data_IF_726318914374
#
_entry.id   IF_726318914374
#
_cell.length_a   1.000
_cell.length_b   1.000
_cell.length_c   1.000
_cell.angle_alpha   90.00
_cell.angle_beta   90.00
_cell.angle_gamma   90.00
#
_symmetry.space_group_name_H-M   'P 1'
#
loop_
_entity.id
_entity.type
_entity.pdbx_description
1 polymer ?
#
# COMPACT_ATOMS: atom_id res chain seq x y z
N UNK A 1 12.24 -0.42 9.25
CA UNK A 1 13.30 -2.02 8.85
C UNK A 1 13.70 -1.89 7.60
N UNK A 2 15.17 -2.13 7.29
CA UNK A 2 15.37 -2.39 5.33
C UNK A 2 14.31 -3.56 5.06
N UNK A 3 14.03 -3.37 3.89
CA UNK A 3 13.20 -4.48 3.35
C UNK A 3 13.94 -4.91 1.87
N UNK A 4 13.16 -5.79 1.23
CA UNK A 4 13.70 -6.10 -0.31
C UNK A 4 12.29 -6.38 -0.81
N UNK A 5 12.33 -5.80 -2.49
CA UNK A 5 11.37 -6.57 -3.08
C UNK A 5 12.45 -7.33 -4.01
N UNK A 6 12.07 -8.86 -4.62
CA UNK A 6 12.49 -9.62 -5.61
C UNK A 6 11.68 -10.49 -6.03
N UNK A 7 12.03 -9.76 -7.70
CA UNK A 7 11.11 -10.22 -8.60
C UNK A 7 11.61 -12.05 -9.25
N UNK A 8 10.90 -12.49 -9.73
CA UNK A 8 10.93 -13.86 -10.43
C UNK A 8 12.76 -13.93 -11.37
N UNK A 9 12.65 -12.45 -12.19
CA UNK A 9 13.72 -12.24 -12.95
C UNK A 9 15.11 -12.30 -12.06
N UNK A 10 15.00 -12.35 -10.93
CA UNK A 10 16.02 -11.82 -10.10
C UNK A 10 16.54 -10.40 -9.77
N UNK A 11 15.99 -9.26 -10.29
CA UNK A 11 15.48 -8.16 -10.05
C UNK A 11 15.37 -8.07 -8.41
N UNK A 12 16.12 -6.60 -8.30
CA UNK A 12 16.05 -6.40 -6.88
C UNK A 12 15.83 -4.95 -5.94
N UNK A 13 14.61 -4.89 -5.57
CA UNK A 13 14.64 -2.98 -5.17
C UNK A 13 14.67 -3.20 -3.93
N UNK A 14 15.54 -2.12 -2.95
CA UNK A 14 15.77 -1.98 -1.37
C UNK A 14 14.82 -0.87 -0.97
N UNK A 15 13.97 -0.98 -0.18
CA UNK A 15 13.34 0.10 0.70
C UNK A 15 13.65 0.15 2.57
N UNK A 16 12.29 0.54 2.43
CA UNK A 16 11.69 0.79 4.08
C UNK A 16 10.54 0.23 4.23
N UNK A 17 10.58 -0.74 5.03
CA UNK A 17 9.57 -1.58 5.31
C UNK A 17 8.92 -1.18 6.83
N UNK A 18 7.41 -0.96 6.23
CA UNK A 18 6.75 -0.44 7.04
C UNK A 18 6.17 -1.86 7.54
N UNK A 19 6.37 -2.05 8.88
CA UNK A 19 6.27 -3.12 9.74
C UNK A 19 7.28 -4.32 9.71
N UNK A 20 6.76 -5.80 9.66
CA UNK A 20 7.86 -6.73 10.00
C UNK A 20 7.06 -8.43 8.84
N UNK A 21 6.41 -7.72 8.24
CA UNK A 21 5.58 -8.72 7.46
C UNK A 21 6.30 -8.61 5.51
N UNK A 22 6.05 -10.28 5.67
CA UNK A 22 6.45 -10.70 4.48
C UNK A 22 5.52 -11.26 3.20
N UNK A 23 5.66 -10.68 2.33
CA UNK A 23 4.27 -11.20 1.33
C UNK A 23 4.91 -11.49 -0.26
N UNK A 24 4.18 -12.44 -0.65
CA UNK A 24 4.53 -13.24 -2.21
C UNK A 24 2.97 -12.54 -3.23
N UNK A 25 3.15 -12.47 -4.21
CA UNK A 25 2.06 -12.35 -5.33
C UNK A 25 2.37 -11.75 -6.48
N UNK A 26 1.55 -11.61 -7.25
CA UNK A 26 1.75 -11.31 -9.04
C UNK A 26 2.23 -9.57 -8.84
N UNK A 27 3.67 -9.24 -9.32
CA UNK A 27 3.99 -6.96 -8.95
C UNK A 27 2.77 -6.98 -9.87
N UNK A 28 2.21 -6.00 -9.93
CA UNK A 28 1.38 -5.24 -10.98
C UNK A 28 1.27 -4.00 -10.46
N UNK A 29 0.78 -2.90 -11.39
CA UNK A 29 1.12 -1.45 -10.98
C UNK A 29 -0.50 -0.30 -11.36
N UNK A 30 -0.56 0.66 -10.91
CA UNK A 30 -1.85 1.45 -11.04
C UNK A 30 -0.97 2.18 -11.10
N UNK A 31 -1.76 2.94 -12.45
CA UNK A 31 -1.19 4.60 -12.38
C UNK A 31 -2.36 5.88 -12.26
N UNK A 32 -3.28 5.05 -11.12
CA UNK A 32 -4.30 6.30 -10.39
C UNK A 32 -3.60 7.10 -9.55
N UNK A 33 -3.84 8.65 -9.81
CA UNK A 33 -3.18 9.47 -8.42
C UNK A 33 -3.76 9.94 -7.38
N UNK A 34 -4.97 8.95 -7.17
CA UNK A 34 -5.91 9.29 -6.19
C UNK A 34 -6.24 7.62 -5.88
N UNK A 35 -7.66 7.69 -4.85
CA UNK A 35 -8.05 6.39 -4.94
C UNK A 35 -7.33 5.25 -3.92
N UNK A 36 -6.00 5.40 -3.53
CA UNK A 36 -4.95 4.38 -2.90
C UNK A 36 -5.64 4.01 -1.82
N UNK A 37 -6.53 4.28 -1.02
CA UNK A 37 -7.21 3.26 -0.56
C UNK A 37 -8.53 2.49 -0.67
N UNK A 38 -9.11 3.04 -2.07
CA UNK A 38 -10.03 2.09 -2.82
C UNK A 38 -9.69 1.01 -3.52
N UNK A 39 -8.22 1.48 -3.81
CA UNK A 39 -7.24 0.66 -4.83
C UNK A 39 -7.00 -0.62 -3.64
N UNK A 40 -6.59 -0.62 -2.48
CA UNK A 40 -5.80 -1.17 -1.60
C UNK A 40 -6.81 -2.35 -1.33
N UNK A 41 -8.09 -2.33 -1.32
CA UNK A 41 -9.48 -2.77 -0.53
C UNK A 41 -9.94 -3.19 -1.81
N UNK A 42 -9.86 -3.16 -3.16
CA UNK A 42 -10.27 -3.76 -4.04
C UNK A 42 -10.58 -5.37 -4.27
N UNK A 43 -11.49 -5.93 -4.19
CA UNK A 43 -10.80 -7.45 -4.11
C UNK A 43 -10.52 -7.96 -5.43
N UNK A 44 -10.08 -7.12 -7.01
CA UNK A 44 -9.41 -7.82 -7.68
C UNK A 44 -7.61 -7.68 -7.63
N UNK A 45 -8.08 -7.31 -6.70
CA UNK A 45 -6.13 -7.27 -6.51
C UNK A 45 -5.70 -8.15 -5.04
N UNK A 46 -6.68 -9.25 -5.32
CA UNK A 46 -6.28 -10.70 -4.33
C UNK A 46 -5.19 -11.34 -4.75
N UNK A 47 -4.10 -11.74 -3.94
CA UNK A 47 -2.89 -12.44 -4.86
C UNK A 47 -1.84 -11.77 -4.85
N UNK A 48 -2.29 -10.22 -5.55
CA UNK A 48 -1.25 -9.22 -6.40
C UNK A 48 -0.42 -8.47 -5.15
N UNK A 49 0.65 -8.37 -5.21
CA UNK A 49 1.26 -7.18 -4.63
C UNK A 49 1.30 -5.71 -5.95
N UNK A 50 0.37 -4.47 -5.06
CA UNK A 50 0.58 -3.78 -6.40
C UNK A 50 1.37 -2.54 -5.69
N UNK A 51 1.79 -2.21 -6.53
CA UNK A 51 2.75 -0.63 -6.82
C UNK A 51 2.03 0.26 -7.23
N UNK A 52 1.76 1.24 -7.00
CA UNK A 52 1.83 2.48 -7.58
C UNK A 52 2.27 3.75 -7.98
N UNK A 53 1.84 4.70 -8.58
CA UNK A 53 3.00 5.35 -9.71
C UNK A 53 3.21 6.70 -9.13
N UNK A 54 1.78 6.66 -8.30
CA UNK A 54 2.06 8.43 -8.12
C UNK A 54 3.01 8.20 -7.09
N UNK A 55 3.58 8.92 -6.24
CA UNK A 55 4.89 8.89 -5.28
C UNK A 55 4.19 9.20 -4.05
N UNK A 56 3.14 10.13 -3.68
CA UNK A 56 3.13 9.93 -2.28
C UNK A 56 1.38 9.95 -2.15
N UNK A 57 1.90 8.63 -1.49
CA UNK A 57 0.52 7.81 -0.77
C UNK A 57 0.30 8.39 0.77
N UNK A 58 -1.12 8.32 1.19
CA UNK A 58 -1.32 8.96 2.41
C UNK A 58 -2.21 10.53 2.92
N UNK A 59 -1.60 11.09 1.41
CA UNK A 59 -1.56 12.62 1.65
C UNK A 59 -3.27 13.05 2.51
N UNK A 60 -4.44 12.40 2.18
CA UNK A 60 -5.56 12.22 2.33
C UNK A 60 -6.15 11.95 3.70
N UNK A 61 -5.34 10.47 3.83
CA UNK A 61 -5.02 10.18 5.36
C UNK A 61 -6.07 8.34 4.98
N UNK A 62 -7.07 7.50 5.52
CA UNK A 62 -7.91 7.03 5.40
C UNK A 62 -9.13 6.87 5.76
N UNK A 63 -9.86 6.76 5.49
CA UNK A 63 -11.22 6.56 5.70
C UNK A 63 -11.77 5.24 5.64
N UNK A 64 -12.67 4.93 6.59
CA UNK A 64 -13.64 3.89 6.45
C UNK A 64 -15.08 3.99 5.61
N UNK A 65 -15.45 4.93 5.17
CA UNK A 65 -16.51 5.28 4.02
C UNK A 65 -15.67 4.83 2.69
N UNK A 66 -14.26 5.14 2.85
CA UNK A 66 -13.82 4.84 1.07
C UNK A 66 -13.28 3.65 1.14
N UNK A 67 -13.54 1.96 2.08
CA UNK A 67 -13.20 1.04 1.67
C UNK A 67 -14.16 0.04 0.75
N UNK A 68 -13.70 -0.54 -0.35
CA UNK A 68 -14.09 -1.31 -1.34
C UNK A 68 -14.71 -2.70 -0.67
N UNK A 69 -13.84 -3.33 0.26
CA UNK A 69 -13.93 -4.13 1.18
C UNK A 69 -13.84 -4.36 2.22
N UNK A 70 -13.56 -5.50 3.14
CA UNK A 70 -14.04 -5.34 4.70
C UNK A 70 -12.36 -5.17 4.76
N UNK A 71 -10.82 -5.44 4.43
CA UNK A 71 -10.22 -5.31 4.88
C UNK A 71 -9.32 -5.23 3.18
N UNK A 72 -7.55 -4.58 3.30
CA UNK A 72 -7.00 -4.77 1.89
C UNK A 72 -7.34 -6.35 1.56
N UNK A 73 -7.20 -6.13 0.33
CA UNK A 73 -7.36 -7.65 -1.00
C UNK A 73 -5.77 -7.50 -1.75
N UNK A 74 -5.27 -6.60 -1.78
CA UNK A 74 -3.84 -6.92 -2.29
C UNK A 74 -2.86 -7.84 -1.34
N UNK A 75 -2.23 -8.37 -2.02
CA UNK A 75 -1.02 -9.17 -1.14
C UNK A 75 -0.03 -8.37 -0.25
N UNK A 76 0.53 -7.06 -0.59
CA UNK A 76 1.10 -6.41 -0.27
C UNK A 76 1.39 -4.96 -1.35
N UNK A 77 2.06 -3.88 -0.92
CA UNK A 77 2.14 -2.78 -1.56
C UNK A 77 3.72 -2.21 -1.47
N UNK A 78 3.87 -1.37 -2.66
CA UNK A 78 5.13 -0.80 -3.39
C UNK A 78 5.01 0.45 -3.42
N UNK A 79 5.72 1.49 -2.44
CA UNK A 79 5.02 3.06 -2.68
C UNK A 79 6.61 3.43 -2.91
N UNK A 80 6.80 4.78 -2.90
CA UNK A 80 7.62 5.45 -3.66
C UNK A 80 7.81 6.37 -2.05
N UNK A 81 6.82 7.00 -1.76
CA UNK A 81 6.39 7.97 -0.28
C UNK A 81 5.52 7.96 0.54
N UNK A 82 5.43 8.00 1.83
CA UNK A 82 4.32 7.93 2.49
C UNK A 82 4.26 8.94 3.30
N UNK A 83 3.01 9.85 3.30
CA UNK A 83 2.69 10.71 3.90
C UNK A 83 2.41 10.37 5.26
N UNK A 84 3.23 10.79 5.93
CA UNK A 84 3.25 11.04 8.13
C UNK A 84 2.28 12.18 8.43
N UNK A 85 1.36 12.88 7.58
CA UNK A 85 0.85 14.39 7.93
C UNK A 85 -0.37 14.03 6.99
N UNK A 86 -0.99 13.47 6.79
CA UNK A 86 -2.26 13.82 6.04
C UNK A 86 -3.27 14.86 6.25
N UNK A 87 -3.50 15.38 4.92
CA UNK A 87 -4.23 16.65 5.26
C UNK A 87 -5.78 16.71 4.42
N UNK A 88 -6.95 16.11 4.84
CA UNK A 88 -8.53 16.05 4.54
C UNK A 88 -9.21 16.37 5.46
N UNK A 89 -10.21 16.95 5.30
CA UNK A 89 -11.81 17.21 6.09
C UNK A 89 -12.37 15.67 6.82
N UNK A 90 -11.80 14.61 6.02
CA UNK A 90 -12.29 13.62 6.07
C UNK A 90 -11.27 12.28 6.35
N UNK A 91 -10.09 12.91 7.01
CA UNK A 91 -9.23 11.92 7.45
C UNK A 91 -9.23 11.44 8.64
N UNK A 92 -9.81 10.16 8.89
CA UNK A 92 -9.83 9.37 9.87
C UNK A 92 -8.60 8.63 10.62
N UNK A 93 -7.68 8.35 9.77
CA UNK A 93 -6.29 7.97 10.13
C UNK A 93 -4.99 8.58 9.53
N UNK A 94 -4.15 7.50 9.68
CA UNK A 94 -2.85 7.66 8.71
C UNK A 94 -2.95 6.08 7.83
N UNK A 95 -2.17 6.51 6.43
CA UNK A 95 -2.05 5.12 5.99
C UNK A 95 -1.09 4.46 6.00
N UNK A 96 -0.47 4.70 7.49
CA UNK A 96 0.81 3.79 7.68
C UNK A 96 -0.07 3.06 8.97
N UNK A 97 -0.89 4.02 9.79
CA UNK A 97 -1.40 3.21 10.59
C UNK A 97 -2.83 1.64 9.94
N UNK A 98 -3.02 2.16 8.94
CA UNK A 98 -3.91 1.24 8.49
C UNK A 98 -3.51 -0.12 7.55
N UNK A 99 -2.26 0.36 7.24
CA UNK A 99 -1.29 -0.96 6.76
C UNK A 99 -1.08 -1.80 7.75
N UNK A 100 -0.58 -1.32 8.98
CA UNK A 100 -0.27 -2.00 10.24
C UNK A 100 -1.13 -2.95 10.83
N UNK A 101 -2.51 -2.04 11.16
CA UNK A 101 -3.50 -2.99 11.66
C UNK A 101 -3.87 -3.96 10.69
N UNK A 102 -4.03 -3.97 9.30
CA UNK A 102 -4.64 -5.01 8.62
C UNK A 102 -3.61 -5.92 8.50
N UNK A 103 -1.52 -5.81 8.91
CA UNK A 103 -0.93 -6.52 8.73
C UNK A 103 -0.38 -7.04 7.22
N UNK A 104 -0.45 -5.95 6.40
CA UNK A 104 -0.15 -6.10 5.42
C UNK A 104 1.39 -5.31 4.69
N UNK A 105 2.23 -6.23 4.09
CA UNK A 105 3.70 -5.97 3.93
C UNK A 105 3.66 -4.73 2.91
N UNK A 106 4.53 -3.84 3.53
CA UNK A 106 4.79 -2.45 2.58
C UNK A 106 5.89 -2.15 2.62
N UNK A 107 6.42 -1.97 1.09
CA UNK A 107 8.00 -1.22 0.93
C UNK A 107 7.71 -0.10 0.51
N UNK A 108 8.52 0.98 0.69
CA UNK A 108 8.48 2.38 0.49
C UNK A 108 10.08 3.35 0.90
#
# INVERSE_FOLDING_TARGET
MKGLLVMETGDRFEGTLLGDREGLGEVVFNTGMTGYQECFTDPSYGGQILTLTYPLIGNYGTNKEFMQSRAPAASGFVLDQISLHPSNWQCGGTIADFILEHQVPCLY
#
